data_IF_979541078140
#
_entry.id   IF_979541078140
#
_cell.length_a   1.000
_cell.length_b   1.000
_cell.length_c   1.000
_cell.angle_alpha   90.00
_cell.angle_beta   90.00
_cell.angle_gamma   90.00
#
_symmetry.space_group_name_H-M   'P 1'
#
loop_
_entity.id
_entity.type
_entity.pdbx_description
1 polymer ?
#
# COMPACT_ATOMS: atom_id res chain seq x y z
N UNK A 1 -54.97 -80.23 -22.04
CA UNK A 1 -54.11 -80.21 -23.01
C UNK A 1 -53.64 -79.40 -24.23
N UNK A 2 -52.52 -78.27 -23.93
CA UNK A 2 -52.66 -77.45 -24.95
C UNK A 2 -53.53 -76.95 -25.77
N UNK A 3 -53.71 -75.15 -25.72
CA UNK A 3 -54.31 -74.47 -26.24
C UNK A 3 -52.52 -73.40 -26.15
N UNK A 4 -52.56 -72.90 -27.52
CA UNK A 4 -52.02 -72.00 -27.63
C UNK A 4 -51.93 -71.37 -28.99
N UNK A 5 -52.39 -70.40 -29.86
CA UNK A 5 -52.73 -70.06 -31.13
C UNK A 5 -51.55 -69.30 -31.37
N UNK A 6 -51.26 -68.78 -32.39
CA UNK A 6 -50.21 -68.13 -32.64
C UNK A 6 -50.25 -66.09 -32.92
N UNK A 7 -48.63 -65.81 -33.31
CA UNK A 7 -48.54 -64.32 -32.37
C UNK A 7 -48.40 -63.30 -33.92
N UNK A 8 -49.13 -62.25 -33.39
CA UNK A 8 -48.96 -61.28 -33.95
C UNK A 8 -47.57 -60.28 -34.10
N UNK A 9 -46.96 -60.20 -35.26
CA UNK A 9 -45.81 -59.35 -35.60
C UNK A 9 -45.93 -57.88 -35.00
N UNK A 10 -44.80 -57.55 -33.89
CA UNK A 10 -44.65 -55.87 -34.11
C UNK A 10 -43.55 -55.64 -34.55
N UNK A 11 -43.59 -54.78 -35.43
CA UNK A 11 -42.43 -54.17 -35.87
C UNK A 11 -42.16 -52.64 -35.09
N UNK A 12 -41.05 -52.79 -34.43
CA UNK A 12 -40.37 -51.27 -33.88
C UNK A 12 -39.50 -50.22 -34.95
N UNK A 13 -39.92 -48.94 -34.61
CA UNK A 13 -39.31 -47.58 -35.43
C UNK A 13 -37.50 -47.48 -35.22
N UNK A 14 -36.82 -47.67 -36.35
CA UNK A 14 -35.43 -47.53 -36.09
C UNK A 14 -35.20 -46.14 -35.64
N UNK A 15 -34.45 -45.55 -34.44
CA UNK A 15 -33.71 -44.72 -34.16
C UNK A 15 -32.35 -44.48 -35.02
N UNK A 16 -31.86 -42.89 -35.09
CA UNK A 16 -30.40 -42.74 -35.80
C UNK A 16 -29.21 -42.87 -34.78
N UNK A 17 -28.17 -44.02 -35.27
CA UNK A 17 -26.84 -44.18 -34.61
C UNK A 17 -26.31 -43.20 -33.46
N UNK A 18 -26.24 -42.84 -32.31
CA UNK A 18 -25.66 -41.97 -31.49
C UNK A 18 -24.28 -41.80 -32.06
N UNK A 19 -24.06 -41.27 -33.00
CA UNK A 19 -22.19 -40.63 -33.72
C UNK A 19 -21.69 -40.03 -32.37
N UNK A 20 -20.32 -40.39 -31.62
CA UNK A 20 -19.64 -40.17 -31.64
C UNK A 20 -18.73 -38.60 -31.59
N UNK A 21 -19.98 -37.60 -31.32
CA UNK A 21 -20.04 -36.07 -31.10
C UNK A 21 -20.04 -35.99 -29.59
N UNK A 22 -21.13 -36.84 -28.78
CA UNK A 22 -20.58 -36.50 -27.14
C UNK A 22 -19.68 -36.95 -26.38
N UNK A 23 -18.68 -37.94 -26.95
CA UNK A 23 -17.50 -38.43 -26.88
C UNK A 23 -16.61 -37.20 -26.61
N UNK A 24 -16.62 -36.24 -28.08
CA UNK A 24 -15.71 -35.77 -28.09
C UNK A 24 -15.95 -34.35 -27.24
N UNK A 25 -17.02 -33.60 -26.75
CA UNK A 25 -17.24 -33.23 -26.34
C UNK A 25 -16.85 -33.12 -24.45
N UNK A 26 -16.76 -34.15 -24.39
CA UNK A 26 -16.58 -35.00 -23.24
C UNK A 26 -15.39 -34.50 -22.64
N UNK A 27 -14.20 -34.75 -23.78
CA UNK A 27 -12.16 -34.63 -23.74
C UNK A 27 -12.50 -33.14 -23.68
N UNK A 28 -13.07 -32.69 -24.38
CA UNK A 28 -12.56 -30.82 -24.67
C UNK A 28 -12.82 -30.02 -23.12
N UNK A 29 -14.04 -30.75 -23.06
CA UNK A 29 -14.71 -29.79 -21.19
C UNK A 29 -13.60 -30.10 -20.43
N UNK A 30 -12.99 -31.70 -19.90
CA UNK A 30 -12.11 -32.10 -19.26
C UNK A 30 -10.41 -31.37 -19.55
N UNK A 31 -9.74 -30.96 -20.55
CA UNK A 31 -9.06 -30.66 -20.99
C UNK A 31 -8.73 -28.75 -20.33
N UNK A 32 -10.23 -28.55 -20.61
CA UNK A 32 -10.21 -26.84 -20.09
C UNK A 32 -10.21 -26.77 -18.78
N UNK A 33 -10.60 -27.90 -17.71
CA UNK A 33 -10.48 -27.86 -16.11
C UNK A 33 -9.24 -28.28 -15.77
N UNK A 34 -8.09 -28.80 -16.77
CA UNK A 34 -6.41 -28.65 -16.24
C UNK A 34 -5.63 -27.41 -16.41
N UNK A 35 -5.88 -26.59 -17.60
CA UNK A 35 -5.36 -25.13 -17.70
C UNK A 35 -5.96 -24.50 -16.21
N UNK A 36 -5.68 -25.03 -15.14
CA UNK A 36 -6.19 -24.49 -13.92
C UNK A 36 -4.40 -23.79 -13.68
N UNK A 37 -4.95 -22.20 -13.60
CA UNK A 37 -3.64 -21.13 -12.88
C UNK A 37 -2.34 -21.85 -13.00
N UNK A 38 -1.10 -21.14 -13.96
CA UNK A 38 -0.23 -20.72 -13.96
C UNK A 38 -0.31 -19.29 -13.32
N UNK A 39 -0.45 -19.27 -11.98
CA UNK A 39 -0.16 -18.20 -11.44
C UNK A 39 1.84 -17.71 -11.33
N UNK A 40 2.12 -16.70 -12.26
CA UNK A 40 3.76 -16.53 -12.40
C UNK A 40 4.28 -17.28 -10.58
N UNK A 41 5.06 -17.63 -10.77
CA UNK A 41 6.00 -18.08 -9.46
C UNK A 41 5.96 -16.54 -8.74
N UNK A 42 5.54 -16.13 -7.68
CA UNK A 42 6.06 -14.95 -7.47
C UNK A 42 7.42 -14.95 -7.13
N UNK A 43 8.26 -14.38 -7.55
CA UNK A 43 9.95 -14.51 -7.26
C UNK A 43 9.82 -15.14 -6.51
N UNK A 44 10.75 -15.76 -6.11
CA UNK A 44 11.19 -16.23 -4.75
C UNK A 44 12.79 -15.60 -4.73
N UNK A 45 12.63 -14.66 -4.43
CA UNK A 45 14.01 -14.03 -3.05
C UNK A 45 13.56 -13.16 -2.61
N UNK A 46 11.81 -12.77 -1.64
CA UNK A 46 12.37 -11.92 -0.74
C UNK A 46 13.12 -11.63 0.50
N UNK A 47 14.45 -11.11 0.26
CA UNK A 47 15.87 -11.52 1.25
C UNK A 47 14.81 -11.09 2.46
N UNK A 48 14.70 -12.05 3.39
CA UNK A 48 13.99 -12.55 4.31
C UNK A 48 13.67 -10.96 5.09
N UNK A 49 11.55 -10.67 4.67
CA UNK A 49 11.43 -9.69 5.66
C UNK A 49 11.34 -9.09 7.01
N UNK A 50 12.71 -9.06 7.52
CA UNK A 50 12.63 -8.41 9.08
C UNK A 50 13.50 -7.19 9.08
N UNK A 51 13.09 -6.39 7.77
CA UNK A 51 13.87 -4.86 7.89
C UNK A 51 12.86 -4.26 8.11
N UNK A 52 13.19 -2.84 8.64
CA UNK A 52 11.39 -1.79 8.80
C UNK A 52 11.82 -1.36 7.87
N UNK A 53 10.84 -0.56 7.89
CA UNK A 53 9.81 0.56 6.64
C UNK A 53 10.17 2.00 7.94
N UNK A 54 10.87 2.76 7.70
CA UNK A 54 11.34 3.76 8.24
C UNK A 54 11.33 5.29 7.64
N UNK A 55 11.37 6.28 7.86
CA UNK A 55 11.33 7.67 7.28
C UNK A 55 11.94 8.66 7.95
N UNK A 56 12.34 9.55 6.61
CA UNK A 56 12.93 11.25 7.26
C UNK A 56 11.85 12.44 6.83
N UNK A 57 11.28 12.84 7.64
CA UNK A 57 10.37 14.06 6.47
C UNK A 57 11.44 15.52 6.86
N UNK A 58 12.04 15.80 5.47
CA UNK A 58 12.24 17.04 5.50
C UNK A 58 11.85 18.33 5.12
N UNK A 59 10.47 18.17 5.52
CA UNK A 59 9.01 19.08 4.65
C UNK A 59 8.57 19.90 6.35
N UNK A 60 8.03 20.95 6.64
CA UNK A 60 7.40 21.80 7.59
C UNK A 60 6.00 21.01 7.65
N UNK A 61 5.48 20.29 6.60
CA UNK A 61 4.19 19.40 6.78
C UNK A 61 4.10 18.22 7.75
N UNK A 62 3.02 18.04 8.45
CA UNK A 62 3.25 16.54 9.24
C UNK A 62 2.68 15.55 8.04
N UNK A 63 3.88 14.43 8.10
CA UNK A 63 3.34 12.85 7.44
C UNK A 63 2.67 11.85 8.68
N UNK A 64 0.73 12.40 7.93
CA UNK A 64 -0.04 11.50 8.89
C UNK A 64 -0.11 10.12 8.96
N UNK A 65 0.52 9.66 7.95
CA UNK A 65 0.43 7.99 7.75
C UNK A 65 0.79 8.05 6.08
N UNK A 66 2.20 6.88 5.91
CA UNK A 66 2.85 5.74 4.92
C UNK A 66 2.68 4.98 5.13
N UNK A 67 2.98 4.60 3.66
CA UNK A 67 2.87 3.13 3.30
C UNK A 67 4.13 3.01 2.14
N UNK A 68 4.55 1.79 2.13
CA UNK A 68 5.51 1.52 0.89
C UNK A 68 4.93 0.10 0.23
N UNK A 69 4.42 0.08 -1.18
CA UNK A 69 4.13 -1.21 -2.01
C UNK A 69 2.63 -1.73 -0.64
N UNK A 70 1.99 -0.89 -0.29
CA UNK A 70 0.91 -1.06 0.75
C UNK A 70 1.38 -1.74 1.96
N UNK A 71 2.19 -1.52 2.24
CA UNK A 71 3.22 -2.14 3.71
C UNK A 71 3.42 -0.76 4.50
N UNK A 72 2.52 -0.42 5.75
CA UNK A 72 2.00 0.79 6.20
C UNK A 72 3.81 0.98 7.14
N UNK A 73 3.89 2.06 7.26
CA UNK A 73 5.27 2.81 8.15
C UNK A 73 4.99 3.19 9.30
N UNK A 74 3.36 2.93 10.08
CA UNK A 74 3.27 2.65 11.29
C UNK A 74 3.08 3.97 11.96
N UNK A 75 3.98 4.39 11.67
CA UNK A 75 4.44 6.31 12.14
C UNK A 75 3.80 7.26 11.55
N UNK A 76 3.20 8.49 13.03
CA UNK A 76 2.91 9.59 11.87
C UNK A 76 3.82 10.50 12.51
N UNK A 77 5.15 10.82 11.53
CA UNK A 77 6.14 11.53 11.09
C UNK A 77 6.36 13.30 10.96
N UNK A 78 6.02 14.08 12.34
CA UNK A 78 6.44 15.37 12.33
C UNK A 78 7.52 16.26 11.29
N UNK A 79 6.95 17.35 11.82
CA UNK A 79 7.78 18.10 10.82
C UNK A 79 9.44 18.22 11.33
N UNK A 80 10.31 17.94 9.79
CA UNK A 80 11.49 17.78 10.27
C UNK A 80 11.90 16.94 11.08
N UNK A 81 11.74 15.57 11.22
CA UNK A 81 11.72 14.51 12.39
C UNK A 81 11.97 13.03 11.03
N UNK A 82 12.65 12.16 11.96
CA UNK A 82 12.19 10.49 11.76
C UNK A 82 11.57 10.06 12.30
N UNK A 83 11.40 8.76 11.47
CA UNK A 83 10.26 7.76 12.20
C UNK A 83 9.87 6.89 11.33
N UNK A 84 9.17 6.27 12.32
CA UNK A 84 8.54 5.07 10.98
C UNK A 84 8.81 3.36 12.18
N UNK A 85 8.80 2.59 11.94
CA UNK A 85 8.93 1.63 12.53
C UNK A 85 7.63 0.13 11.75
N UNK A 86 7.30 0.45 10.71
CA UNK A 86 6.66 -0.72 9.78
C UNK A 86 7.19 -2.13 9.73
N UNK A 87 7.37 -3.28 10.57
CA UNK A 87 8.09 -4.43 10.38
C UNK A 87 8.02 -5.15 8.63
N UNK A 88 8.99 -5.71 9.02
CA UNK A 88 9.09 -6.94 7.57
C UNK A 88 9.16 -6.51 6.32
N UNK A 89 9.80 -5.47 6.06
CA UNK A 89 9.76 -5.02 4.46
C UNK A 89 11.26 -5.68 4.25
N UNK A 90 10.85 -6.81 3.10
CA UNK A 90 11.97 -7.53 2.89
C UNK A 90 12.14 -6.84 1.00
N UNK A 91 13.49 -6.20 0.68
CA UNK A 91 13.63 -6.10 -0.95
C UNK A 91 14.23 -8.02 -1.38
N UNK A 92 13.90 -7.80 -2.43
CA UNK A 92 14.71 -9.07 -3.20
C UNK A 92 16.27 -9.56 -3.08
N UNK A 93 16.60 -10.10 -2.82
CA UNK A 93 18.09 -10.54 -2.40
C UNK A 93 19.09 -10.10 -3.46
N UNK A 94 18.82 -10.18 -4.82
CA UNK A 94 19.36 -9.73 -5.96
C UNK A 94 18.85 -8.09 -6.58
N UNK A 95 19.70 -6.97 -6.40
CA UNK A 95 18.94 -5.68 -6.95
C UNK A 95 19.24 -5.98 -8.71
N UNK A 96 17.66 -5.74 -8.77
CA UNK A 96 17.74 -5.42 -11.09
C UNK A 96 17.65 -4.16 -11.14
N UNK A 97 18.33 -3.35 -12.28
CA UNK A 97 17.71 -2.29 -13.18
C UNK A 97 16.44 -2.52 -13.26
N UNK A 98 16.03 -1.71 -12.93
CA UNK A 98 14.03 -0.74 -13.05
C UNK A 98 13.73 -1.55 -11.73
N UNK A 99 13.97 -1.86 -10.62
CA UNK A 99 13.67 -2.00 -9.47
C UNK A 99 12.66 -0.68 -8.96
N UNK A 100 11.84 -0.93 -8.58
CA UNK A 100 10.84 0.69 -8.31
C UNK A 100 9.83 0.25 -6.83
N UNK A 101 9.49 0.84 -6.15
CA UNK A 101 8.57 0.85 -5.09
C UNK A 101 7.59 1.77 -5.27
N UNK A 102 6.13 1.41 -4.88
CA UNK A 102 5.22 2.75 -4.63
C UNK A 102 4.91 3.02 -3.24
N UNK A 103 5.08 4.45 -3.09
CA UNK A 103 4.65 5.02 -1.86
C UNK A 103 4.02 5.97 -1.86
N UNK A 104 2.72 5.58 -0.95
CA UNK A 104 1.65 6.55 -1.01
C UNK A 104 1.89 6.86 0.63
N UNK A 105 1.68 8.39 0.94
CA UNK A 105 1.44 8.94 1.93
C UNK A 105 0.65 10.53 1.59
N UNK A 106 0.07 10.94 3.61
CA UNK A 106 -1.20 11.58 3.21
C UNK A 106 -0.01 12.62 3.96
N UNK A 107 -0.01 14.03 3.78
CA UNK A 107 0.49 15.21 4.50
C UNK A 107 -0.52 16.26 5.27
N UNK A 108 -0.70 16.63 6.10
CA UNK A 108 -1.22 17.53 7.03
C UNK A 108 -0.50 18.77 7.55
N UNK A 109 -1.80 19.21 8.21
CA UNK A 109 -1.06 20.41 9.18
C UNK A 109 -0.69 20.24 10.29
N UNK A 110 0.93 20.66 10.23
CA UNK A 110 1.66 19.79 12.20
C UNK A 110 1.02 20.85 13.25
N UNK A 111 1.00 21.78 13.39
CA UNK A 111 0.44 22.87 14.11
C UNK A 111 -0.42 23.50 13.98
N UNK A 112 -1.61 23.79 14.84
CA UNK A 112 -2.40 24.68 15.00
C UNK A 112 -2.47 26.26 14.08
N UNK A 113 -1.30 26.71 14.48
CA UNK A 113 -0.56 27.74 14.50
C UNK A 113 0.25 27.75 12.99
N UNK A 114 0.06 27.29 12.28
CA UNK A 114 0.48 26.99 10.53
C UNK A 114 -0.72 27.54 9.90
N UNK A 115 -1.79 27.42 10.99
CA UNK A 115 -2.82 27.81 9.91
C UNK A 115 -3.85 28.71 11.00
N UNK A 116 -3.69 30.19 10.87
CA UNK A 116 -4.18 30.85 12.22
C UNK A 116 -5.76 31.28 11.62
N UNK A 117 -5.66 31.31 9.75
CA UNK A 117 -7.44 31.14 9.92
C UNK A 117 -8.11 30.29 10.56
N UNK A 118 -7.39 29.44 10.73
CA UNK A 118 -8.60 28.24 11.33
C UNK A 118 -8.21 28.04 12.94
N UNK A 119 -8.31 28.91 13.82
CA UNK A 119 -7.43 29.13 15.34
C UNK A 119 -8.54 27.77 15.84
N UNK A 120 -7.58 27.34 16.51
CA UNK A 120 -8.22 26.14 17.12
C UNK A 120 -8.65 26.41 18.49
N UNK A 121 -10.21 26.15 19.03
CA UNK A 121 -11.07 26.70 20.31
C UNK A 121 -10.05 26.73 21.43
N UNK A 122 -10.29 27.79 22.32
CA UNK A 122 -10.13 27.77 23.66
C UNK A 122 -10.29 26.81 24.68
N UNK A 123 -8.96 26.35 24.83
CA UNK A 123 -9.48 25.22 25.81
C UNK A 123 -9.98 26.08 27.46
N UNK A 124 -11.18 25.14 27.76
CA UNK A 124 -11.90 25.63 29.12
C UNK A 124 -11.03 25.43 30.23
N UNK A 125 -11.20 26.15 31.35
CA UNK A 125 -10.70 25.67 32.53
C UNK A 125 -11.13 24.28 33.41
N UNK A 126 -9.62 23.77 34.27
CA UNK A 126 -9.68 22.59 34.48
C UNK A 126 -11.31 22.06 35.35
N UNK A 127 -11.27 23.09 36.05
CA UNK A 127 -12.65 23.22 36.64
C UNK A 127 -14.01 23.49 36.18
N UNK A 128 -14.47 23.72 35.04
CA UNK A 128 -15.16 23.81 34.00
C UNK A 128 -16.40 23.26 34.13
N UNK A 129 -17.37 23.00 33.90
CA UNK A 129 -18.56 22.12 34.55
C UNK A 129 -18.44 21.22 33.09
N UNK A 130 -19.42 20.45 32.89
CA UNK A 130 -18.89 18.94 31.92
C UNK A 130 -19.94 19.69 31.23
N UNK A 131 -21.20 21.02 30.87
CA UNK A 131 -21.34 21.17 29.88
C UNK A 131 -20.68 22.64 28.64
N UNK A 132 -19.68 23.21 30.12
CA UNK A 132 -18.52 23.83 29.21
C UNK A 132 -17.85 22.78 28.40
N UNK A 133 -16.89 21.86 29.08
CA UNK A 133 -16.57 20.73 28.40
C UNK A 133 -17.27 20.17 26.81
N UNK A 134 -18.07 19.75 27.47
CA UNK A 134 -19.08 19.40 25.95
C UNK A 134 -19.01 20.30 24.91
N UNK A 135 -19.23 21.71 25.30
CA UNK A 135 -19.86 22.85 23.70
C UNK A 135 -18.19 22.98 23.20
N UNK A 136 -17.09 22.81 24.54
CA UNK A 136 -15.54 22.55 23.97
C UNK A 136 -15.89 21.61 22.87
N UNK A 137 -15.25 20.40 23.37
CA UNK A 137 -15.55 19.12 22.48
C UNK A 137 -16.11 18.79 20.70
N UNK A 138 -17.56 20.00 20.75
CA UNK A 138 -17.92 19.99 20.00
C UNK A 138 -17.36 20.84 18.53
N UNK A 139 -17.49 21.82 19.66
CA UNK A 139 -16.10 23.24 18.99
C UNK A 139 -15.01 21.97 18.02
N UNK A 140 -14.14 21.82 19.08
CA UNK A 140 -13.11 21.11 18.83
C UNK A 140 -12.87 20.04 17.86
N UNK A 141 -14.45 19.23 17.34
CA UNK A 141 -14.68 18.54 16.56
C UNK A 141 -14.98 18.73 15.44
N UNK A 142 -15.40 20.34 15.28
CA UNK A 142 -15.57 20.51 13.86
C UNK A 142 -14.33 21.72 13.59
N UNK A 143 -13.82 22.14 14.77
CA UNK A 143 -12.05 22.41 14.18
C UNK A 143 -11.19 21.31 13.51
N UNK A 144 -11.40 20.11 13.96
CA UNK A 144 -10.89 18.92 13.47
C UNK A 144 -11.02 18.05 11.85
N UNK A 145 -12.20 18.63 11.96
CA UNK A 145 -12.77 18.26 10.83
C UNK A 145 -12.47 19.70 9.24
N UNK A 146 -12.26 20.52 10.00
CA UNK A 146 -11.72 21.68 9.11
C UNK A 146 -10.09 21.64 8.94
N UNK A 147 -9.42 21.17 10.17
CA UNK A 147 -7.72 21.02 9.85
C UNK A 147 -7.88 19.56 8.57
N UNK A 148 -8.35 18.67 8.67
CA UNK A 148 -8.28 17.53 8.65
C UNK A 148 -8.98 17.23 6.66
N UNK A 149 -9.58 18.40 6.49
CA UNK A 149 -10.30 19.18 5.14
C UNK A 149 -8.90 19.42 4.14
N UNK A 150 -7.70 19.93 5.14
CA UNK A 150 -6.46 20.39 4.40
C UNK A 150 -5.85 19.37 4.27
N UNK A 151 -5.93 18.10 4.51
CA UNK A 151 -5.05 17.01 4.13
C UNK A 151 -4.90 16.67 2.39
N UNK A 152 -3.26 16.06 2.51
CA UNK A 152 -3.21 15.83 0.67
C UNK A 152 -2.94 14.57 1.16
N UNK A 153 -3.30 13.71 0.06
CA UNK A 153 -3.17 12.15 -0.09
C UNK A 153 -2.25 12.26 -1.37
N UNK A 154 -1.12 11.55 -1.19
CA UNK A 154 0.29 11.73 -2.42
C UNK A 154 0.35 10.16 -2.68
N UNK A 155 0.55 10.26 -3.86
CA UNK A 155 1.10 9.08 -4.68
C UNK A 155 2.68 8.98 -5.52
N UNK A 156 3.76 8.47 -5.48
CA UNK A 156 5.06 8.24 -6.36
C UNK A 156 5.50 6.70 -6.47
N UNK A 157 5.62 6.48 -7.59
CA UNK A 157 6.65 5.43 -8.11
C UNK A 157 8.15 6.11 -8.14
N UNK A 158 9.31 5.15 -7.09
CA UNK A 158 10.58 5.89 -7.66
C UNK A 158 11.30 4.64 -7.54
N UNK A 159 12.36 5.07 -8.20
CA UNK A 159 13.00 4.34 -8.19
C UNK A 159 14.12 3.56 -6.93
N UNK A 160 14.26 2.03 -6.66
CA UNK A 160 15.06 1.84 -5.08
C UNK A 160 16.92 2.07 -5.85
N UNK A 161 17.60 2.34 -5.23
CA UNK A 161 19.04 2.86 -5.31
C UNK A 161 19.57 1.21 -5.44
N UNK A 162 20.60 0.90 -6.39
CA UNK A 162 21.41 -0.04 -6.53
C UNK A 162 21.86 -0.52 -5.11
N UNK A 163 21.52 -1.62 -4.84
CA UNK A 163 22.24 -2.07 -3.56
C UNK A 163 23.01 -3.38 -3.39
N UNK A 164 24.28 -3.36 -5.17
CA UNK A 164 24.98 -4.91 -4.99
C UNK A 164 25.82 -5.02 -4.39
N UNK A 165 26.35 -6.11 -3.49
CA UNK A 165 26.92 -6.29 -2.98
C UNK A 165 27.13 -5.71 -1.36
N UNK A 166 25.94 -4.48 -0.96
CA UNK A 166 25.23 -4.20 0.21
C UNK A 166 24.30 -5.08 1.17
N UNK A 167 24.41 -4.80 2.19
CA UNK A 167 23.59 -5.45 3.24
C UNK A 167 22.22 -4.58 3.23
N UNK A 168 20.48 -5.06 2.63
CA UNK A 168 19.74 -4.26 3.25
C UNK A 168 19.29 -4.53 4.40
N UNK A 169 18.40 -3.52 5.06
CA UNK A 169 17.95 -3.03 6.46
C UNK A 169 16.38 -3.05 6.67
N UNK A 170 15.66 -3.13 5.47
CA UNK A 170 14.54 -2.90 4.97
C UNK A 170 14.30 -1.70 3.73
N UNK A 171 13.19 -0.39 4.18
CA UNK A 171 13.32 0.74 3.27
C UNK A 171 13.30 2.56 3.88
N UNK A 172 13.96 3.07 3.76
CA UNK A 172 13.71 4.32 4.30
C UNK A 172 13.34 5.06 3.37
N UNK A 173 12.21 5.65 3.37
CA UNK A 173 11.68 6.79 2.71
C UNK A 173 11.86 8.12 3.27
N UNK A 174 12.38 9.24 2.29
CA UNK A 174 13.00 10.63 2.81
C UNK A 174 11.77 11.65 2.16
N UNK A 175 10.93 12.37 2.67
CA UNK A 175 10.23 12.98 2.07
C UNK A 175 10.30 14.68 1.70
N UNK A 176 10.82 15.52 0.70
CA UNK A 176 11.00 16.19 0.53
C UNK A 176 10.25 17.04 0.10
N UNK A 177 10.30 19.02 -0.02
CA UNK A 177 9.86 19.59 -0.51
C UNK A 177 8.80 19.51 -2.20
N UNK A 178 8.18 19.77 -2.15
CA UNK A 178 7.22 20.10 -3.64
C UNK A 178 6.97 18.57 -3.97
N UNK A 179 6.42 17.63 -2.57
CA UNK A 179 5.80 16.44 -2.37
C UNK A 179 7.10 15.61 -3.65
N UNK A 180 8.53 15.51 -3.71
CA UNK A 180 9.19 15.05 -3.96
C UNK A 180 9.85 13.64 -2.72
N UNK A 181 9.92 12.35 -3.37
CA UNK A 181 10.36 11.38 -2.10
C UNK A 181 11.65 11.03 -3.02
N UNK A 182 12.76 10.17 -1.98
CA UNK A 182 14.00 9.84 -2.41
C UNK A 182 13.74 8.09 -1.42
N UNK A 183 14.03 7.03 -1.75
CA UNK A 183 14.34 5.62 -1.23
C UNK A 183 15.38 5.10 -0.74
N UNK A 184 15.67 4.99 0.23
CA UNK A 184 17.29 3.55 0.38
C UNK A 184 16.73 2.21 1.54
N UNK A 185 17.84 1.68 0.55
CA UNK A 185 17.44 0.10 1.79
C UNK A 185 18.63 0.19 2.88
N UNK A 186 19.76 1.18 3.11
CA UNK A 186 20.85 1.11 3.79
C UNK A 186 20.21 0.62 5.36
N UNK A 187 21.43 -0.09 5.58
CA UNK A 187 21.35 -0.35 7.05
C UNK A 187 21.97 0.56 8.15
N UNK A 188 22.55 2.07 7.67
CA UNK A 188 22.71 3.16 8.65
C UNK A 188 21.78 4.25 8.84
N UNK A 189 22.04 4.80 9.86
CA UNK A 189 20.52 5.90 10.29
C UNK A 189 21.17 7.12 9.40
N UNK A 190 20.51 7.85 9.23
CA UNK A 190 20.36 8.88 9.07
C UNK A 190 21.18 10.22 9.92
N UNK A 191 21.86 10.51 9.16
CA UNK A 191 23.27 11.24 9.18
C UNK A 191 24.68 10.52 9.85
N UNK A 192 24.66 9.50 9.40
CA UNK A 192 25.87 8.61 9.39
C UNK A 192 26.99 8.90 7.87
N UNK A 193 27.81 9.09 8.13
CA UNK A 193 28.90 9.27 6.98
C UNK A 193 28.83 8.22 5.26
N UNK A 194 28.15 7.05 6.33
CA UNK A 194 28.09 5.97 4.99
C UNK A 194 26.38 6.06 4.56
N UNK A 195 25.59 6.40 5.37
CA UNK A 195 24.09 6.33 4.70
C UNK A 195 23.93 7.69 3.21
N UNK A 196 23.51 6.81 2.09
CA UNK A 196 23.73 7.60 0.77
C UNK A 196 23.14 8.92 0.81
N UNK A 197 21.77 9.03 1.40
CA UNK A 197 20.98 10.28 1.08
C UNK A 197 21.40 11.69 2.02
N UNK A 198 21.86 12.95 1.88
CA UNK A 198 22.61 13.45 2.63
C UNK A 198 21.95 15.09 2.27
N UNK A 199 20.78 15.36 2.04
CA UNK A 199 20.14 16.24 2.17
C UNK A 199 19.49 16.60 3.85
N UNK A 200 19.46 17.81 3.44
CA UNK A 200 19.40 18.68 5.32
C UNK A 200 18.10 18.68 6.14
N UNK A 201 18.09 17.97 7.14
CA UNK A 201 16.43 17.80 7.63
C UNK A 201 15.57 18.63 7.87
N UNK A 202 16.24 20.01 7.61
CA UNK A 202 14.98 21.40 7.47
C UNK A 202 15.40 21.98 6.01
N UNK A 203 14.44 21.73 5.32
CA UNK A 203 14.58 22.17 3.58
C UNK A 203 13.29 23.06 3.46
N UNK A 204 13.76 24.23 2.95
CA UNK A 204 12.66 25.11 2.88
C UNK A 204 11.81 24.71 1.14
N UNK A 205 10.67 25.03 1.37
CA UNK A 205 9.67 24.78 -0.15
C UNK A 205 9.69 25.94 -0.76
N UNK A 206 10.28 25.35 -2.00
CA UNK A 206 10.54 26.96 -3.43
C UNK A 206 8.93 27.38 -3.66
N UNK A 207 8.78 28.53 -3.95
CA UNK A 207 7.56 29.38 -4.99
C UNK A 207 7.16 28.52 -5.67
N UNK A 208 8.06 27.58 -6.39
CA UNK A 208 7.85 27.11 -7.56
C UNK A 208 8.55 26.20 -7.39
N UNK A 209 7.78 24.62 -7.56
CA UNK A 209 8.08 23.76 -7.31
C UNK A 209 8.69 23.13 -9.07
N UNK A 210 9.66 22.30 -9.17
CA UNK A 210 10.21 22.23 -10.23
C UNK A 210 9.33 20.89 -11.20
N UNK A 211 8.83 21.11 -12.38
CA UNK A 211 8.11 19.44 -13.00
C UNK A 211 9.10 18.64 -13.39
#
# INVERSE_FOLDING_TARGET
MSTMKPDAVWYSPQFPKQGRWFTRLVFIAVAILLAGCDRPAREESVSGGSGTIEAVNHTHWAINHFSVDGQSGLDIIGPWQGGGGGCCYGVPTKWKPGMRVKVEWETGVAFADDVPEIPEPKRPDTKASYQVWQAYSDKKEEWYKKIKALNKAHTKIVPVPDYTGQKTCGIKVHFLPCDQIKVTTSCYDYGNPNYPIKDPIKMEEPEVCPQ
#
